data_IF_464794040764
#
_entry.id   IF_464794040764
#
_cell.length_a   1.000
_cell.length_b   1.000
_cell.length_c   1.000
_cell.angle_alpha   90.00
_cell.angle_beta   90.00
_cell.angle_gamma   90.00
#
_symmetry.space_group_name_H-M   'P 1'
#
loop_
_entity.id
_entity.type
_entity.pdbx_description
1 polymer ?
#
# COMPACT_ATOMS: atom_id res chain seq x y z
N UNK A 1 67.06 2.74 -39.39
CA UNK A 1 66.62 4.09 -37.92
C UNK A 1 65.47 3.59 -37.98
N UNK A 2 64.88 2.71 -36.68
CA UNK A 2 63.12 2.19 -36.42
C UNK A 2 62.98 3.38 -35.51
N UNK A 3 61.88 3.70 -35.62
CA UNK A 3 61.08 4.52 -34.65
C UNK A 3 60.13 3.80 -33.94
N UNK A 4 60.33 3.46 -32.88
CA UNK A 4 59.49 3.27 -31.93
C UNK A 4 57.88 4.01 -31.62
N UNK A 5 57.33 3.83 -31.74
CA UNK A 5 55.41 4.71 -31.46
C UNK A 5 55.07 3.68 -30.23
N UNK A 6 54.78 4.72 -29.01
CA UNK A 6 54.79 4.32 -28.17
C UNK A 6 53.25 4.76 -27.96
N UNK A 7 52.20 3.68 -28.16
CA UNK A 7 51.18 4.19 -27.60
C UNK A 7 50.73 4.32 -25.90
N UNK A 8 50.48 5.36 -25.51
CA UNK A 8 49.60 5.76 -24.17
C UNK A 8 47.99 5.34 -23.99
N UNK A 9 48.02 3.90 -23.29
CA UNK A 9 46.71 4.09 -23.15
C UNK A 9 46.43 4.62 -21.59
N UNK A 10 45.34 5.58 -22.25
CA UNK A 10 44.84 6.37 -20.52
C UNK A 10 43.35 5.36 -20.64
N UNK A 11 43.93 4.97 -19.34
CA UNK A 11 42.45 4.02 -18.33
C UNK A 11 41.87 5.40 -17.74
N UNK A 12 40.22 5.27 -18.69
CA UNK A 12 39.46 5.75 -17.78
C UNK A 12 38.76 5.21 -16.41
N UNK A 13 39.42 5.46 -15.19
CA UNK A 13 38.77 5.32 -13.70
C UNK A 13 37.64 5.82 -13.94
N UNK A 14 36.47 4.57 -14.51
CA UNK A 14 35.11 5.59 -13.69
C UNK A 14 34.75 5.73 -12.57
N UNK A 15 35.20 6.11 -11.37
CA UNK A 15 34.79 6.08 -10.43
C UNK A 15 33.10 5.87 -10.00
N UNK A 16 32.19 4.84 -9.76
CA UNK A 16 30.99 4.88 -9.61
C UNK A 16 31.17 5.33 -7.86
N UNK A 17 30.43 6.66 -7.61
CA UNK A 17 29.74 6.91 -6.60
C UNK A 17 29.16 6.23 -5.72
N UNK A 18 29.27 5.52 -5.19
CA UNK A 18 27.72 4.61 -3.98
C UNK A 18 27.12 5.55 -3.70
N UNK A 19 26.16 5.50 -4.13
CA UNK A 19 24.95 6.52 -3.43
C UNK A 19 24.76 5.83 -1.96
N UNK A 20 25.31 6.75 -1.09
CA UNK A 20 25.12 6.09 0.08
C UNK A 20 23.27 6.31 0.34
N UNK A 21 23.03 5.40 0.74
CA UNK A 21 21.30 5.45 0.97
C UNK A 21 21.07 6.21 2.69
N UNK A 22 20.70 7.05 2.72
CA UNK A 22 20.49 8.20 4.08
C UNK A 22 19.51 6.92 4.66
N UNK A 23 19.69 7.12 6.24
CA UNK A 23 18.81 6.27 7.01
C UNK A 23 18.25 7.72 7.70
N UNK A 24 16.92 7.50 7.44
CA UNK A 24 15.62 8.13 8.34
C UNK A 24 15.51 7.25 9.54
N UNK A 25 15.70 8.12 10.49
CA UNK A 25 15.52 7.49 12.03
C UNK A 25 14.02 8.13 12.28
N UNK A 26 13.13 7.74 12.69
CA UNK A 26 11.54 8.75 13.51
C UNK A 26 11.36 7.37 14.67
N UNK A 27 10.90 8.38 15.93
CA UNK A 27 10.27 7.56 16.99
C UNK A 27 9.74 8.32 17.65
N UNK A 28 8.73 7.63 17.64
CA UNK A 28 6.94 8.30 18.50
C UNK A 28 6.63 7.30 19.87
N UNK A 29 5.85 7.88 20.37
CA UNK A 29 5.20 7.46 21.91
C UNK A 29 4.58 6.36 21.59
N UNK A 30 3.90 5.70 21.19
CA UNK A 30 3.23 4.01 20.79
C UNK A 30 3.88 3.13 19.29
N UNK A 31 4.46 1.65 19.68
CA UNK A 31 3.93 1.11 18.36
C UNK A 31 2.72 0.84 17.64
N UNK A 32 2.60 0.42 16.79
CA UNK A 32 1.86 -0.13 16.03
C UNK A 32 1.48 -1.83 16.47
N UNK A 33 -0.07 -2.03 16.87
CA UNK A 33 -0.22 -3.32 17.36
C UNK A 33 0.28 -4.20 16.56
N UNK A 34 -0.02 -4.30 14.93
CA UNK A 34 0.13 -5.14 14.40
C UNK A 34 0.54 -4.70 12.93
N UNK A 35 1.11 -5.67 11.66
CA UNK A 35 0.81 -5.08 10.77
C UNK A 35 0.15 -5.34 9.65
N UNK A 36 -0.98 -5.92 9.83
CA UNK A 36 -2.67 -6.73 9.33
C UNK A 36 -2.94 -5.34 8.88
N UNK A 37 -3.26 -4.55 7.93
CA UNK A 37 -4.00 -3.37 7.41
C UNK A 37 -5.27 -3.63 7.64
N UNK A 38 -5.73 -4.35 8.21
CA UNK A 38 -7.60 -4.87 8.36
C UNK A 38 -7.72 -4.96 10.30
N UNK A 39 -6.81 -5.35 10.60
CA UNK A 39 -6.90 -5.66 12.01
C UNK A 39 -7.54 -4.33 13.11
N UNK A 40 -6.75 -3.47 13.00
CA UNK A 40 -6.92 -2.26 13.83
C UNK A 40 -7.13 -1.16 12.99
N UNK A 41 -7.73 0.03 13.73
CA UNK A 41 -8.07 1.01 13.59
C UNK A 41 -8.09 2.53 14.06
N UNK A 42 -6.40 2.31 14.49
CA UNK A 42 -5.69 3.14 15.58
C UNK A 42 -4.57 3.86 14.68
N UNK A 43 -4.19 5.21 14.78
CA UNK A 43 -3.54 5.78 14.51
C UNK A 43 -1.68 5.63 14.33
N UNK A 44 -1.57 4.88 15.36
CA UNK A 44 -0.32 3.84 15.06
C UNK A 44 0.17 3.28 13.94
N UNK A 45 -0.50 2.44 14.13
CA UNK A 45 -1.05 1.53 13.17
C UNK A 45 -1.20 1.66 11.42
N UNK A 46 -2.06 2.53 11.84
CA UNK A 46 -1.68 3.32 10.30
C UNK A 46 -0.40 4.11 9.52
N UNK A 47 -0.04 4.71 10.04
CA UNK A 47 0.93 5.14 10.07
C UNK A 47 2.08 4.41 9.62
N UNK A 48 2.19 3.48 10.03
CA UNK A 48 2.82 2.36 9.37
C UNK A 48 2.69 1.79 8.72
N UNK A 49 1.44 1.27 8.58
CA UNK A 49 0.48 1.19 7.44
C UNK A 49 0.97 1.21 5.85
N UNK A 50 0.69 2.57 6.10
CA UNK A 50 0.83 3.88 4.92
C UNK A 50 2.07 3.73 4.48
N UNK A 51 2.99 3.46 4.78
CA UNK A 51 4.57 2.95 4.80
C UNK A 51 4.75 1.65 3.44
N UNK A 52 3.64 0.79 3.67
CA UNK A 52 4.15 -0.39 3.26
C UNK A 52 2.76 -0.79 2.24
N UNK A 53 1.51 -0.12 2.26
CA UNK A 53 0.25 -0.34 1.95
C UNK A 53 -0.46 1.23 1.10
N UNK A 54 -0.96 1.03 0.12
CA UNK A 54 -2.15 2.04 -0.54
C UNK A 54 -3.08 1.66 -0.79
N UNK A 55 -4.27 2.35 -0.12
CA UNK A 55 -5.24 2.50 -0.57
C UNK A 55 -5.65 3.20 -1.96
N UNK A 56 -7.21 2.94 -2.40
CA UNK A 56 -7.81 3.31 -3.79
C UNK A 56 -7.14 5.07 -3.74
N UNK A 57 -7.50 5.69 -2.81
CA UNK A 57 -7.70 7.38 -2.66
C UNK A 57 -6.30 7.98 -1.34
N UNK A 58 -5.89 8.69 -1.27
CA UNK A 58 -5.10 9.14 -0.64
C UNK A 58 -5.65 10.60 -0.27
N UNK A 59 -5.00 11.02 0.67
CA UNK A 59 -5.16 12.36 1.49
C UNK A 59 -3.53 13.11 0.71
N UNK A 60 -3.34 14.54 0.33
CA UNK A 60 -2.06 15.63 0.37
C UNK A 60 -1.97 15.97 1.24
N UNK A 61 -0.77 16.48 1.15
CA UNK A 61 -0.76 17.84 2.78
C UNK A 61 -1.35 18.64 2.64
N UNK A 62 -2.53 19.32 2.26
CA UNK A 62 -3.59 19.92 2.25
C UNK A 62 -4.75 19.67 2.94
N UNK A 63 -4.65 17.71 2.92
CA UNK A 63 -5.96 17.46 3.23
C UNK A 63 -6.51 16.46 2.31
N UNK A 64 -6.62 17.25 0.58
CA UNK A 64 -7.95 17.04 0.47
C UNK A 64 -7.57 15.43 -0.63
N UNK A 65 -8.12 14.53 -0.73
CA UNK A 65 -8.19 13.65 -1.35
C UNK A 65 -7.63 13.65 -2.87
N UNK A 66 -6.67 12.71 -3.08
CA UNK A 66 -6.52 12.35 -4.39
C UNK A 66 -6.51 11.04 -4.67
N UNK A 67 -5.81 11.08 -6.05
CA UNK A 67 -5.83 9.59 -6.48
C UNK A 67 -4.75 8.72 -6.17
N UNK A 68 -4.68 7.55 -5.53
CA UNK A 68 -3.76 6.66 -5.03
C UNK A 68 -3.44 5.39 -6.17
N UNK A 69 -4.00 4.40 -5.79
CA UNK A 69 -4.69 2.78 -6.63
C UNK A 69 -5.43 3.28 -7.27
N UNK A 70 -6.49 3.93 -7.09
CA UNK A 70 -7.66 4.31 -8.22
C UNK A 70 -7.38 5.89 -8.96
N UNK A 71 -7.39 5.94 -10.14
CA UNK A 71 -6.91 6.62 -10.95
C UNK A 71 -8.76 7.92 -11.40
N UNK A 72 -9.20 7.28 -11.10
CA UNK A 72 -10.78 7.89 -11.18
C UNK A 72 -11.31 7.34 -10.31
N UNK A 73 -12.46 8.12 -9.89
CA UNK A 73 -13.96 7.63 -9.18
C UNK A 73 -15.43 8.44 -9.37
N UNK A 74 -16.44 8.21 -9.98
CA UNK A 74 -17.51 8.47 -9.84
C UNK A 74 -18.41 7.82 -9.58
N UNK A 75 -19.92 8.61 -9.00
CA UNK A 75 -20.93 7.38 -8.97
C UNK A 75 -21.65 7.34 -10.04
N UNK A 76 -21.99 5.98 -11.00
CA UNK A 76 -22.85 6.11 -12.03
C UNK A 76 -23.83 6.64 -12.15
N UNK A 77 -23.83 7.47 -13.32
CA UNK A 77 -25.35 8.17 -13.91
C UNK A 77 -26.94 7.62 -13.79
N UNK A 78 -26.70 5.94 -14.10
CA UNK A 78 -27.85 5.38 -13.80
C UNK A 78 -28.20 4.82 -12.93
N UNK A 79 -26.79 4.95 -11.55
CA UNK A 79 -27.62 4.19 -10.54
C UNK A 79 -26.06 5.30 -8.90
N UNK A 80 -26.57 6.10 -8.36
CA UNK A 80 -26.13 7.14 -7.72
C UNK A 80 -25.69 6.23 -6.41
N UNK A 81 -26.20 5.22 -5.96
CA UNK A 81 -25.29 3.91 -5.12
C UNK A 81 -24.04 3.43 -5.64
N UNK A 82 -24.07 3.31 -6.97
CA UNK A 82 -22.85 2.53 -7.48
C UNK A 82 -21.82 3.17 -7.82
N UNK A 83 -20.77 3.42 -6.69
CA UNK A 83 -19.17 4.04 -7.69
C UNK A 83 -18.48 2.79 -8.30
N UNK A 84 -17.92 3.60 -9.85
CA UNK A 84 -16.95 3.14 -10.11
C UNK A 84 -15.56 3.89 -9.91
N UNK A 85 -14.43 2.81 -10.20
CA UNK A 85 -13.22 3.31 -9.61
C UNK A 85 -12.04 2.51 -10.52
N UNK A 86 -11.18 3.30 -11.37
CA UNK A 86 -10.61 2.85 -12.37
C UNK A 86 -9.44 2.80 -11.48
N UNK A 87 -8.18 1.55 -11.88
CA UNK A 87 -7.23 1.43 -11.63
C UNK A 87 -6.15 1.71 -12.05
N UNK A 88 -4.99 1.93 -11.50
CA UNK A 88 -3.75 1.98 -11.80
C UNK A 88 -3.07 0.89 -12.51
N UNK A 89 -2.53 0.76 -13.99
CA UNK A 89 -2.07 -0.13 -14.52
C UNK A 89 -0.57 -0.66 -14.16
N UNK A 90 -0.03 -1.51 -14.50
CA UNK A 90 1.04 -1.84 -14.07
C UNK A 90 2.07 -1.71 -12.43
N UNK A 91 0.97 -1.53 -11.55
CA UNK A 91 1.35 -1.62 -9.98
C UNK A 91 1.54 -3.22 -9.63
N UNK A 92 2.42 -3.11 -8.58
CA UNK A 92 3.39 -4.37 -8.12
C UNK A 92 3.20 -4.80 -6.76
N UNK A 93 2.59 -5.62 -6.28
CA UNK A 93 3.14 -5.88 -4.80
C UNK A 93 4.86 -5.92 -4.31
N UNK A 94 4.90 -5.73 -3.21
CA UNK A 94 6.71 -6.00 -2.55
C UNK A 94 7.07 -7.41 -3.30
N UNK A 95 6.36 -8.19 -2.99
CA UNK A 95 7.07 -9.78 -4.35
C UNK A 95 7.00 -9.65 -5.41
N UNK A 96 6.47 -8.53 -5.98
CA UNK A 96 6.36 -8.72 -7.76
C UNK A 96 4.89 -8.61 -8.03
N UNK A 97 4.03 -9.56 -7.73
CA UNK A 97 3.09 -10.18 -8.30
C UNK A 97 1.89 -8.48 -8.72
N UNK A 98 1.22 -8.78 -9.80
CA UNK A 98 0.95 -7.84 -9.75
C UNK A 98 -0.52 -7.09 -9.43
N UNK A 99 -0.93 -6.00 -9.15
CA UNK A 99 -2.26 -5.54 -8.55
C UNK A 99 -3.17 -5.42 -9.83
N UNK A 100 -4.15 -6.08 -9.40
CA UNK A 100 -5.26 -5.58 -9.82
C UNK A 100 -6.97 -5.60 -9.34
N UNK A 101 -7.65 -5.60 -10.31
CA UNK A 101 -9.24 -4.98 -9.30
C UNK A 101 -9.85 -6.71 -8.60
N UNK A 102 -9.37 -7.74 -8.34
CA UNK A 102 -9.31 -9.07 -7.53
C UNK A 102 -8.84 -8.32 -5.96
N UNK A 103 -7.55 -8.13 -5.81
CA UNK A 103 -6.87 -7.33 -4.68
C UNK A 103 -7.98 -6.52 -4.12
N UNK A 104 -8.83 -5.77 -4.84
CA UNK A 104 -9.60 -4.75 -4.28
C UNK A 104 -10.77 -5.12 -3.69
N UNK A 105 -11.39 -6.52 -4.46
CA UNK A 105 -12.79 -6.70 -4.29
C UNK A 105 -12.10 -7.72 -3.04
N UNK A 106 -11.29 -8.60 -3.06
CA UNK A 106 -10.39 -8.99 -1.89
C UNK A 106 -10.64 -8.56 -0.69
N UNK A 107 -9.85 -7.32 -0.58
CA UNK A 107 -8.87 -6.29 0.82
C UNK A 107 -10.63 -6.02 0.79
N UNK A 108 -11.06 -5.05 0.13
CA UNK A 108 -12.33 -4.43 1.25
C UNK A 108 -13.59 -5.50 1.44
N UNK A 109 -13.72 -7.41 0.80
CA UNK A 109 -14.79 -7.93 2.10
C UNK A 109 -13.81 -8.39 2.82
N UNK A 110 -12.49 -8.65 3.06
CA UNK A 110 -11.84 -8.87 4.30
C UNK A 110 -12.09 -8.19 5.42
N UNK A 111 -11.85 -6.57 4.82
CA UNK A 111 -11.80 -5.45 5.72
C UNK A 111 -13.55 -5.66 6.68
N UNK A 112 -14.66 -6.02 5.91
CA UNK A 112 -16.02 -6.40 6.53
C UNK A 112 -15.94 -7.80 6.96
N UNK A 113 -14.56 -8.27 7.53
CA UNK A 113 -15.05 -9.87 8.02
C UNK A 113 -14.90 -9.55 9.52
N UNK A 114 -15.40 -10.82 10.08
CA UNK A 114 -15.64 -10.60 11.75
C UNK A 114 -13.78 -11.01 12.32
N UNK A 115 -13.56 -9.53 13.14
CA UNK A 115 -11.84 -9.81 13.83
C UNK A 115 -11.47 -8.46 12.80
N UNK A 116 -12.39 -7.76 12.01
CA UNK A 116 -11.91 -6.30 11.50
C UNK A 116 -12.34 -5.58 12.21
N UNK A 117 -11.11 -4.49 12.94
CA UNK A 117 -11.52 -3.17 13.17
C UNK A 117 -11.82 -1.98 12.13
N UNK A 118 -12.12 -2.40 10.88
CA UNK A 118 -12.10 -1.58 9.63
C UNK A 118 -13.73 -1.70 9.10
N UNK A 119 -14.54 -2.62 10.09
CA UNK A 119 -15.87 -3.18 9.38
C UNK A 119 -16.61 -1.73 9.22
N UNK A 120 -16.67 -0.70 10.34
CA UNK A 120 -17.46 -0.12 10.37
C UNK A 120 -17.30 1.61 9.14
N UNK A 121 -15.73 1.69 9.08
CA UNK A 121 -15.82 2.70 7.48
C UNK A 121 -16.28 1.65 6.22
N UNK A 122 -16.86 0.30 6.04
CA UNK A 122 -17.51 -0.15 4.82
C UNK A 122 -18.95 -0.47 5.73
N UNK A 123 -19.71 -0.01 6.10
CA UNK A 123 -21.13 -0.09 6.55
C UNK A 123 -21.67 -0.39 6.08
N UNK A 124 -21.77 0.76 5.16
CA UNK A 124 -22.67 1.38 3.92
C UNK A 124 -22.09 0.43 2.66
N UNK A 125 -21.21 -0.23 2.54
CA UNK A 125 -21.13 -1.26 1.67
C UNK A 125 -21.30 -2.00 1.55
N UNK A 126 -22.68 -2.60 0.44
CA UNK A 126 -23.46 -3.58 0.34
C UNK A 126 -22.33 -4.86 -0.23
N UNK A 127 -22.19 -4.41 -1.38
CA UNK A 127 -21.58 -4.96 -3.01
C UNK A 127 -19.83 -4.46 -3.11
N UNK A 128 -19.20 -4.94 -3.64
CA UNK A 128 -18.01 -4.86 -4.26
C UNK A 128 -17.99 -5.66 -5.23
N UNK A 129 -17.41 -5.75 -6.80
CA UNK A 129 -17.25 -6.25 -7.78
C UNK A 129 -16.24 -5.77 -8.80
N UNK A 130 -14.95 -6.64 -9.49
CA UNK A 130 -14.87 -6.34 -10.27
C UNK A 130 -15.86 -6.62 -11.63
N UNK A 131 -15.42 -5.85 -12.37
CA UNK A 131 -15.93 -5.33 -14.09
C UNK A 131 -14.93 -6.07 -14.78
N UNK A 132 -13.61 -5.69 -14.81
CA UNK A 132 -12.82 -5.92 -15.40
C UNK A 132 -11.60 -5.82 -14.64
N UNK A 133 -10.38 -6.30 -15.15
CA UNK A 133 -8.85 -6.29 -14.34
C UNK A 133 -8.55 -5.32 -13.75
N UNK A 134 -9.28 -3.80 -14.18
CA UNK A 134 -8.56 -2.28 -13.69
C UNK A 134 -9.86 -1.47 -13.75
N UNK A 135 -10.88 -2.25 -12.85
CA UNK A 135 -12.08 -1.62 -13.16
C UNK A 135 -13.10 -2.31 -12.29
N UNK A 136 -13.66 -1.45 -10.79
CA UNK A 136 -14.45 -2.01 -10.10
C UNK A 136 -15.10 -1.43 -9.53
N UNK A 137 -16.55 -1.77 -9.37
CA UNK A 137 -17.76 -1.11 -8.77
C UNK A 137 -18.20 -1.57 -7.23
N UNK A 138 -18.29 -0.21 -6.58
CA UNK A 138 -18.71 -0.55 -5.47
C UNK A 138 -20.11 -0.09 -4.74
N UNK A 139 -20.73 -0.74 -4.42
CA UNK A 139 -22.46 -0.37 -4.63
C UNK A 139 -22.46 -0.18 -2.40
N UNK A 140 -23.41 0.85 -2.56
CA UNK A 140 -23.56 1.12 -1.49
C UNK A 140 -25.08 1.40 -1.08
N UNK A 141 -25.91 1.29 0.44
CA UNK A 141 -27.39 0.76 0.49
C UNK A 141 -27.76 2.26 0.20
N UNK A 142 -27.27 3.28 0.76
CA UNK A 142 -27.33 4.20 -0.01
C UNK A 142 -26.74 5.52 -0.21
N UNK A 143 -26.97 6.39 0.07
CA UNK A 143 -26.25 7.68 0.13
C UNK A 143 -24.93 7.73 1.11
N UNK A 144 -23.78 7.99 0.38
CA UNK A 144 -22.70 8.21 1.83
C UNK A 144 -21.76 9.03 1.19
N UNK A 145 -22.05 10.25 2.34
CA UNK A 145 -21.17 11.19 1.42
C UNK A 145 -19.54 10.64 2.32
N UNK A 146 -19.33 9.89 3.67
CA UNK A 146 -18.57 9.85 4.02
C UNK A 146 -17.21 8.68 3.33
N UNK A 147 -18.31 7.35 2.57
CA UNK A 147 -17.47 6.40 1.20
C UNK A 147 -16.20 7.08 1.14
N UNK A 148 -15.62 7.94 0.73
CA UNK A 148 -15.09 8.28 -0.12
C UNK A 148 -13.24 9.24 0.44
N UNK A 149 -14.53 9.83 1.58
CA UNK A 149 -13.19 10.06 3.46
C UNK A 149 -12.57 8.28 3.36
N UNK A 150 -13.53 7.63 3.90
CA UNK A 150 -13.41 6.54 4.46
C UNK A 150 -12.04 5.66 3.60
N UNK A 151 -11.86 5.46 2.50
CA UNK A 151 -11.06 4.62 1.47
C UNK A 151 -10.02 5.46 1.27
N UNK A 152 -9.75 6.43 1.87
CA UNK A 152 -8.18 6.28 2.23
C UNK A 152 -7.38 6.19 3.57
N UNK A 153 -8.08 5.35 4.56
CA UNK A 153 -7.44 4.66 4.90
C UNK A 153 -7.92 3.54 4.62
N UNK A 154 -8.33 2.36 4.02
CA UNK A 154 -8.51 1.27 3.51
C UNK A 154 -7.34 1.03 2.44
N UNK A 155 -6.84 -0.04 2.85
CA UNK A 155 -5.78 -0.64 2.37
C UNK A 155 -5.65 -1.77 1.58
N UNK A 156 -5.10 -1.63 0.26
CA UNK A 156 -4.83 -2.78 -0.74
C UNK A 156 -4.06 -3.69 -0.44
N UNK A 157 -4.24 -5.15 -0.19
CA UNK A 157 -3.56 -6.70 -0.04
C UNK A 157 -3.53 -7.58 -0.76
N UNK A 158 -2.47 -8.10 -1.29
CA UNK A 158 -2.80 -9.04 -2.19
C UNK A 158 -3.12 -10.51 -2.03
N UNK A 159 -4.40 -10.81 -2.76
CA UNK A 159 -5.33 -11.84 -2.63
C UNK A 159 -4.40 -13.36 -2.46
N UNK A 160 -3.30 -13.45 -3.35
CA UNK A 160 -2.80 -14.55 -3.81
C UNK A 160 -1.64 -14.79 -2.35
N UNK A 161 -1.29 -13.68 -2.04
CA UNK A 161 -0.29 -13.83 -0.92
C UNK A 161 -1.12 -13.99 0.68
N UNK A 162 -2.38 -13.25 0.31
CA UNK A 162 -2.93 -13.49 1.53
C UNK A 162 -3.93 -14.95 2.32
N UNK A 163 -4.05 -15.69 0.35
CA UNK A 163 -4.13 -17.03 0.66
C UNK A 163 -3.13 -18.27 0.72
N UNK A 164 -1.88 -17.69 0.19
CA UNK A 164 -0.35 -18.95 0.49
C UNK A 164 0.28 -18.48 1.73
N UNK A 165 -0.40 -17.48 3.03
CA UNK A 165 0.27 -17.40 4.02
C UNK A 165 -1.11 -17.89 5.33
N UNK A 166 -2.31 -18.05 4.62
CA UNK A 166 -3.33 -18.43 5.35
C UNK A 166 -3.77 -16.76 6.41
N UNK A 167 -3.95 -15.62 5.64
CA UNK A 167 -4.62 -14.98 6.30
C UNK A 167 -5.29 -14.05 5.42
N UNK A 168 -6.17 -14.67 4.67
CA UNK A 168 -7.69 -14.79 4.61
C UNK A 168 -8.60 -13.68 5.34
N UNK A 169 -8.95 -14.42 6.63
CA UNK A 169 -9.25 -13.89 7.01
C UNK A 169 -8.44 -12.56 8.75
N UNK A 170 -8.86 -11.09 8.45
CA UNK A 170 -8.03 -10.53 9.23
C UNK A 170 -7.57 -11.30 10.58
N UNK A 171 -7.04 -10.43 11.05
CA UNK A 171 -6.51 -10.78 12.59
C UNK A 171 -7.50 -10.16 13.57
N UNK A 172 -7.50 -11.08 14.50
CA UNK A 172 -8.84 -10.60 15.52
C UNK A 172 -7.48 -10.46 16.90
N UNK A 173 -7.39 -9.02 17.13
CA UNK A 173 -6.33 -8.23 18.14
C UNK A 173 -7.52 -8.09 19.33
N UNK A 174 -8.63 -8.16 19.49
CA UNK A 174 -9.73 -8.22 20.50
C UNK A 174 -9.46 -9.31 21.12
N UNK A 175 -9.86 -10.50 20.44
CA UNK A 175 -9.89 -11.98 21.07
C UNK A 175 -8.35 -12.48 21.06
N UNK A 176 -7.19 -11.55 20.92
CA UNK A 176 -6.11 -11.91 20.95
C UNK A 176 -5.63 -12.68 20.20
N UNK A 177 -5.90 -12.91 19.16
CA UNK A 177 -5.17 -13.94 18.31
C UNK A 177 -3.80 -13.37 17.28
N UNK A 178 -3.23 -13.94 16.84
CA UNK A 178 -1.91 -13.84 15.90
C UNK A 178 -2.33 -14.57 14.77
N UNK A 179 -1.82 -13.43 13.26
CA UNK A 179 -1.46 -14.61 12.35
C UNK A 179 -0.32 -14.29 11.71
N UNK A 180 -0.06 -14.58 10.06
CA UNK A 180 0.98 -14.60 9.92
C UNK A 180 1.33 -12.94 9.17
N UNK A 181 0.33 -11.88 8.76
CA UNK A 181 -0.27 -10.62 8.59
C UNK A 181 0.70 -9.74 9.99
N UNK A 182 0.25 -10.36 11.23
CA UNK A 182 0.92 -9.59 12.72
C UNK A 182 2.19 -9.49 12.49
N UNK A 183 2.90 -9.37 11.38
CA UNK A 183 4.82 -9.39 11.50
C UNK A 183 4.82 -9.96 9.99
N UNK A 184 3.87 -9.76 8.87
CA UNK A 184 4.55 -10.03 7.70
C UNK A 184 3.92 -8.85 6.87
N UNK A 185 3.94 -8.60 5.63
CA UNK A 185 3.66 -7.21 4.87
C UNK A 185 3.82 -8.10 3.73
N UNK A 186 3.25 -7.59 2.77
CA UNK A 186 3.31 -7.47 0.87
C UNK A 186 1.97 -6.56 0.69
N UNK A 187 2.29 -5.37 0.62
CA UNK A 187 1.44 -4.11 -0.06
C UNK A 187 2.06 -3.58 -1.38
N UNK A 188 1.83 -2.33 -1.61
CA UNK A 188 1.83 -1.43 -3.01
C UNK A 188 2.75 -0.60 -2.32
N UNK A 189 2.74 -0.34 -1.26
CA UNK A 189 3.70 0.99 -0.51
C UNK A 189 5.05 1.29 -1.10
N UNK A 190 5.50 2.63 -0.34
CA UNK A 190 6.60 3.50 -1.14
C UNK A 190 7.82 2.47 0.01
N UNK A 191 7.57 1.61 0.92
CA UNK A 191 8.54 1.02 1.74
C UNK A 191 7.64 -0.67 1.57
N UNK A 192 9.39 -1.02 1.99
CA UNK A 192 9.14 -2.86 2.10
C UNK A 192 9.20 -3.24 3.92
N UNK A 193 8.74 -4.28 4.47
CA UNK A 193 9.48 -4.51 5.55
C UNK A 193 10.76 -5.02 5.54
N UNK A 194 11.65 -4.84 6.47
CA UNK A 194 12.73 -5.75 6.44
C UNK A 194 12.82 -6.39 7.77
N UNK A 195 12.47 -6.10 9.14
CA UNK A 195 12.45 -6.59 10.14
C UNK A 195 11.39 -5.63 11.38
N UNK A 196 10.97 -6.46 11.83
CA UNK A 196 9.89 -6.22 13.18
C UNK A 196 10.56 -6.80 14.44
N UNK A 197 10.76 -6.00 15.47
CA UNK A 197 10.73 -6.28 17.03
C UNK A 197 9.72 -5.25 17.70
N UNK A 198 8.66 -6.30 18.21
CA UNK A 198 7.43 -5.06 18.90
C UNK A 198 8.17 -4.19 19.61
N UNK A 199 7.19 -3.09 20.23
CA UNK A 199 8.06 -1.61 21.18
C UNK A 199 9.35 -1.38 21.18
N UNK A 200 10.31 -1.88 19.98
CA UNK A 200 11.74 -1.73 20.00
C UNK A 200 12.04 -1.06 18.82
N UNK A 201 11.74 -1.69 17.50
CA UNK A 201 12.53 -1.07 16.12
C UNK A 201 11.59 -1.92 14.95
N UNK A 202 10.78 -1.40 14.33
CA UNK A 202 10.49 -1.64 12.62
C UNK A 202 11.50 -1.26 11.96
N UNK A 203 12.11 -1.85 10.86
CA UNK A 203 13.45 -1.37 10.08
C UNK A 203 12.50 -2.15 8.57
N UNK A 204 12.23 -0.33 7.53
CA UNK A 204 11.99 -0.43 6.12
C UNK A 204 12.86 -0.43 5.26
N UNK A 205 12.92 -0.42 4.57
CA UNK A 205 13.61 -0.22 3.20
C UNK A 205 12.92 0.23 1.74
N UNK A 206 13.12 1.33 1.44
CA UNK A 206 12.70 1.64 -0.35
C UNK A 206 12.19 0.54 -1.19
N UNK A 207 10.94 0.68 -1.68
CA UNK A 207 10.25 -0.22 -2.54
C UNK A 207 11.15 0.22 -3.49
N UNK A 208 12.26 -0.38 -4.70
CA UNK A 208 12.63 0.17 -5.79
C UNK A 208 11.31 0.19 -7.06
N UNK A 209 10.39 -0.41 -6.97
CA UNK A 209 9.27 -0.36 -7.82
C UNK A 209 8.64 -0.30 -8.00
N UNK A 210 8.47 1.20 -6.86
CA UNK A 210 7.02 1.72 -6.23
C UNK A 210 6.61 2.60 -7.36
N UNK A 211 5.32 2.30 -8.03
CA UNK A 211 4.72 3.26 -9.01
C UNK A 211 4.64 4.85 -8.65
N UNK A 212 4.74 5.36 -7.43
CA UNK A 212 4.73 6.78 -7.37
C UNK A 212 5.94 7.35 -7.21
N UNK A 213 7.02 7.05 -7.06
CA UNK A 213 8.47 7.35 -7.04
C UNK A 213 8.56 8.98 -7.75
N UNK A 214 7.63 9.10 -9.06
CA UNK A 214 7.57 9.97 -9.76
C UNK A 214 7.24 11.73 -9.28
N UNK A 215 5.76 10.86 -7.69
CA UNK A 215 4.94 11.64 -7.46
C UNK A 215 4.96 12.91 -6.73
N UNK A 216 6.62 12.28 -5.53
CA UNK A 216 6.91 12.71 -4.38
C UNK A 216 8.46 13.56 -4.36
N UNK A 217 8.64 14.37 -4.22
CA UNK A 217 10.02 15.06 -4.36
C UNK A 217 10.66 13.61 -3.47
N UNK A 218 12.25 13.54 -4.24
CA UNK A 218 13.10 12.95 -3.82
C UNK A 218 14.14 13.36 -3.04
N UNK A 219 14.30 14.64 -2.76
CA UNK A 219 14.75 15.63 -1.80
C UNK A 219 14.22 16.01 -0.65
N UNK A 220 14.34 15.35 0.78
CA UNK A 220 13.69 15.76 2.16
C UNK A 220 14.95 16.93 2.36
N UNK A 221 14.53 18.10 2.33
CA UNK A 221 15.33 18.76 2.90
C UNK A 221 15.29 19.51 4.03
#
# INVERSE_FOLDING_TARGET
MLRLILLSAAALSVTASAASAETIRWARAGDSITLDPHAQNEGPTHALAHQMYDGLLQRDMSGAIIASLATEWAALAENPNVWRFKLREGVTFHDGAAFDSEDVVFSLNRAKQEGSEMQELLASVVDVRAVDAYTVDMETAGANPLMINNLTNMFMMDKGWAEANDVVMPQNVTAGETNYATMNTNGTGAFMLVSRSVDEKTVLKANPNYWGKDLYPTEVS
#
